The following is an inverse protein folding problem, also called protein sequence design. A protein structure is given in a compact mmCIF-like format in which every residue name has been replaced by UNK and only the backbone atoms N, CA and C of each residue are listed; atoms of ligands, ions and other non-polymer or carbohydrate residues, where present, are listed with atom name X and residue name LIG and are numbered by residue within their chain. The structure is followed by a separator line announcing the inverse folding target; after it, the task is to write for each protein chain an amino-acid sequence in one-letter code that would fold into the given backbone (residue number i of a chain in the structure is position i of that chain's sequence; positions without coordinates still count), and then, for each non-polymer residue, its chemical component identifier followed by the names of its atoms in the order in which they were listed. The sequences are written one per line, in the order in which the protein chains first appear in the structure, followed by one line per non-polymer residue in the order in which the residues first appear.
data_IF_676979467383
#
_entry.id   IF_676979467383
#
_cell.length_a   1.000
_cell.length_b   1.000
_cell.length_c   1.000
_cell.angle_alpha   90.00
_cell.angle_beta   90.00
_cell.angle_gamma   90.00
#
_symmetry.space_group_name_H-M   'P 1'
#
loop_
_entity.id
_entity.type
_entity.pdbx_description
1 polymer ?
#
# COMPACT_ATOMS: atom_id res chain seq x y z
N UNK A 1 3.72 27.49 -13.29
CA UNK A 1 2.59 26.95 -13.79
C UNK A 1 2.21 25.67 -12.33
N UNK A 2 1.57 26.12 -11.45
CA UNK A 2 1.19 25.64 -10.13
C UNK A 2 -0.17 24.32 -10.54
N UNK A 3 0.36 23.25 -11.61
CA UNK A 3 -1.17 22.34 -11.56
C UNK A 3 -1.55 21.89 -9.93
N UNK A 4 -2.58 22.40 -9.31
CA UNK A 4 -3.95 21.82 -8.47
C UNK A 4 -3.26 20.55 -8.28
N UNK A 5 -2.67 19.63 -7.11
CA UNK A 5 -2.88 18.21 -6.59
C UNK A 5 -4.35 17.77 -5.90
N UNK A 6 -4.78 17.46 -7.18
CA UNK A 6 -6.80 16.84 -6.81
C UNK A 6 -5.35 15.44 -5.55
N UNK A 7 -6.39 16.14 -4.60
CA UNK A 7 -5.78 15.11 -3.33
C UNK A 7 -7.50 14.44 -3.46
N UNK A 8 -7.29 12.78 -3.83
CA UNK A 8 -8.35 12.04 -4.42
C UNK A 8 -8.41 10.92 -2.52
N UNK A 9 -8.81 10.77 -1.67
CA UNK A 9 -9.00 10.18 -0.83
C UNK A 9 -9.07 8.57 -1.18
N UNK A 10 -8.02 7.66 -1.09
CA UNK A 10 -8.06 6.23 -1.79
C UNK A 10 -10.21 5.47 -1.16
N UNK A 11 -9.98 6.06 0.44
CA UNK A 11 -11.63 5.12 0.51
C UNK A 11 -12.31 6.86 1.38
N UNK A 12 -13.53 6.79 0.88
CA UNK A 12 -14.34 8.20 1.53
C UNK A 12 -15.12 7.27 2.57
N UNK A 13 -15.32 7.50 4.29
CA UNK A 13 -16.69 7.50 5.01
C UNK A 13 -16.79 8.43 4.94
N UNK A 14 -18.16 8.38 4.80
CA UNK A 14 -19.12 10.01 5.39
C UNK A 14 -20.26 9.67 6.58
N UNK A 15 -20.04 10.35 7.53
CA UNK A 15 -20.91 10.57 8.27
C UNK A 15 -21.81 11.62 8.48
N UNK A 16 -23.06 11.57 8.33
CA UNK A 16 -23.60 13.06 8.45
C UNK A 16 -24.48 13.57 9.34
N UNK A 17 -23.12 14.48 9.90
CA UNK A 17 -23.83 15.19 10.67
C UNK A 17 -24.24 16.38 10.28
N UNK A 18 -25.41 16.81 10.19
CA UNK A 18 -26.34 18.64 10.32
C UNK A 18 -25.84 18.88 10.92
N UNK A 19 -25.35 20.24 11.01
CA UNK A 19 -25.10 21.49 11.76
C UNK A 19 -26.02 22.57 11.78
N UNK A 20 -26.83 22.72 13.10
CA UNK A 20 -27.92 23.79 12.81
C UNK A 20 -27.31 24.87 12.67
N UNK A 21 -27.39 25.54 11.47
CA UNK A 21 -27.23 27.28 11.79
C UNK A 21 -28.29 28.06 11.75
N UNK A 22 -28.28 28.63 12.93
CA UNK A 22 -29.37 30.14 13.41
C UNK A 22 -28.29 30.92 13.06
N UNK A 23 -28.91 31.71 12.20
CA UNK A 23 -28.61 33.38 11.71
C UNK A 23 -29.22 34.49 12.38
N UNK A 24 -28.61 35.07 13.05
CA UNK A 24 -28.55 36.97 13.51
C UNK A 24 -27.99 37.74 12.67
N UNK A 25 -28.61 38.54 11.83
CA UNK A 25 -28.26 39.86 11.21
C UNK A 25 -28.03 41.03 12.23
N UNK A 26 -26.37 41.47 11.56
CA UNK A 26 -25.40 42.21 12.49
C UNK A 26 -25.34 43.20 10.85
N UNK A 27 -24.90 45.09 11.71
CA UNK A 27 -24.76 45.94 10.25
C UNK A 27 -23.01 46.15 9.90
N UNK A 28 -23.17 46.26 8.93
CA UNK A 28 -21.35 46.17 8.19
C UNK A 28 -20.16 47.19 8.98
N UNK A 29 -18.87 47.33 9.68
CA UNK A 29 -18.21 47.85 9.78
C UNK A 29 -17.19 47.07 9.31
N UNK A 30 -15.67 47.37 7.71
CA UNK A 30 -15.36 46.47 7.41
C UNK A 30 -14.10 46.22 8.58
N UNK A 31 -14.24 45.32 9.33
CA UNK A 31 -13.30 45.04 10.29
C UNK A 31 -13.06 43.59 10.07
N UNK A 32 -11.53 43.28 9.81
CA UNK A 32 -11.02 42.10 9.99
C UNK A 32 -11.13 41.00 10.84
N UNK A 33 -12.75 40.06 10.67
CA UNK A 33 -13.23 39.21 11.69
C UNK A 33 -12.26 38.08 11.81
N UNK A 34 -11.67 38.26 13.17
CA UNK A 34 -10.27 36.99 13.56
C UNK A 34 -10.75 35.34 13.07
N UNK A 35 -9.38 34.80 12.35
CA UNK A 35 -9.81 34.09 12.33
C UNK A 35 -9.91 32.85 13.41
N UNK A 36 -11.07 31.85 13.42
CA UNK A 36 -10.97 30.90 14.03
C UNK A 36 -10.08 29.45 14.04
N UNK A 37 -9.00 29.30 14.78
CA UNK A 37 -7.64 28.66 14.17
C UNK A 37 -8.63 27.22 14.79
N UNK A 38 -8.54 26.10 13.35
CA UNK A 38 -9.17 24.66 14.02
C UNK A 38 -7.46 24.18 13.81
N UNK A 39 -7.13 23.33 14.92
CA UNK A 39 -6.42 22.50 14.59
C UNK A 39 -6.57 21.23 14.10
N UNK A 40 -6.37 21.10 12.36
CA UNK A 40 -6.14 20.05 11.86
C UNK A 40 -5.61 18.90 12.24
N UNK A 41 -6.34 17.70 12.73
CA UNK A 41 -6.06 16.65 13.42
C UNK A 41 -4.77 16.16 12.32
N UNK A 42 -3.89 15.49 12.28
CA UNK A 42 -2.44 15.06 11.80
C UNK A 42 -3.60 13.76 10.76
N UNK A 43 -3.42 14.15 9.19
CA UNK A 43 -3.74 13.47 8.16
C UNK A 43 -3.21 12.09 8.62
N UNK A 44 -3.25 11.61 9.40
CA UNK A 44 -3.12 10.08 9.58
C UNK A 44 -3.01 9.24 8.60
N UNK A 45 -2.22 9.30 7.86
CA UNK A 45 -1.98 7.82 6.34
C UNK A 45 -2.07 6.91 7.15
N UNK A 46 -3.25 6.31 6.69
CA UNK A 46 -3.63 5.29 7.69
C UNK A 46 -2.85 3.97 6.49
N UNK A 47 -1.32 3.70 6.82
CA UNK A 47 -0.47 2.54 7.41
C UNK A 47 -1.02 1.41 6.99
N UNK A 48 -1.51 0.67 6.49
CA UNK A 48 -2.50 -1.10 6.65
C UNK A 48 -1.37 -1.83 6.75
N UNK A 49 -0.81 -2.24 7.79
CA UNK A 49 -0.53 -3.47 8.02
C UNK A 49 -0.89 -4.72 9.01
N UNK A 50 -0.35 -5.77 8.83
CA UNK A 50 -0.93 -6.56 9.43
C UNK A 50 -0.02 -7.23 10.32
N UNK A 51 -0.37 -7.61 12.04
CA UNK A 51 0.45 -7.43 12.80
C UNK A 51 0.05 -9.02 13.42
N UNK A 52 1.13 -10.58 13.56
CA UNK A 52 0.73 -11.54 14.01
C UNK A 52 1.57 -11.50 15.15
N UNK A 53 0.51 -12.19 16.41
CA UNK A 53 1.27 -11.62 18.20
C UNK A 53 0.76 -13.38 18.94
N UNK A 54 1.97 -13.90 19.34
CA UNK A 54 1.63 -14.83 20.41
C UNK A 54 0.63 -14.31 21.11
N UNK A 55 0.00 -15.96 21.32
CA UNK A 55 -1.14 -15.84 22.38
C UNK A 55 -1.10 -15.80 23.57
N UNK A 56 0.21 -16.17 24.02
CA UNK A 56 0.62 -16.27 25.62
C UNK A 56 0.99 -14.85 26.24
N UNK A 57 1.48 -14.02 25.06
CA UNK A 57 2.41 -12.34 25.99
C UNK A 57 2.07 -11.67 24.77
N UNK A 58 1.30 -11.52 23.93
CA UNK A 58 0.84 -10.62 22.57
C UNK A 58 2.51 -10.22 22.13
N UNK A 59 3.54 -10.93 22.09
CA UNK A 59 4.38 -10.11 21.42
C UNK A 59 4.78 -10.63 19.99
N UNK A 60 4.81 -9.68 18.80
CA UNK A 60 4.87 -9.49 17.65
C UNK A 60 5.84 -10.38 17.26
N UNK A 61 5.40 -11.82 16.59
CA UNK A 61 6.01 -12.56 15.74
C UNK A 61 6.06 -12.13 14.37
N UNK A 62 5.15 -11.75 13.98
CA UNK A 62 5.10 -11.46 12.17
C UNK A 62 4.47 -9.85 11.98
N UNK A 63 5.02 -9.07 10.98
CA UNK A 63 4.62 -8.14 10.52
C UNK A 63 4.69 -7.87 9.08
N UNK A 64 3.51 -7.79 8.45
CA UNK A 64 3.16 -7.65 7.26
C UNK A 64 3.04 -6.38 6.68
N UNK A 65 3.41 -5.90 5.67
CA UNK A 65 3.40 -4.06 5.46
C UNK A 65 3.20 -4.27 3.67
N UNK A 66 2.13 -3.44 3.46
CA UNK A 66 2.10 -3.23 1.72
C UNK A 66 2.16 -2.07 1.84
N UNK A 67 3.16 -1.82 0.90
CA UNK A 67 3.57 -0.91 -0.02
C UNK A 67 2.18 0.17 0.10
N UNK A 68 2.40 1.75 -0.35
CA UNK A 68 1.44 2.75 -1.10
C UNK A 68 2.42 3.17 -1.52
N UNK A 69 1.91 3.87 -2.69
CA UNK A 69 2.52 5.16 -3.46
C UNK A 69 3.38 5.91 -2.92
N UNK A 70 2.91 6.19 -1.85
CA UNK A 70 3.33 7.67 -0.90
C UNK A 70 5.25 6.83 -0.80
N UNK A 71 5.19 5.62 -0.13
CA UNK A 71 6.16 5.14 0.48
C UNK A 71 7.49 4.76 -0.68
N UNK A 72 6.95 4.76 -2.10
CA UNK A 72 8.09 4.77 -3.32
C UNK A 72 8.37 5.80 -3.91
N UNK A 73 7.88 7.53 -3.52
CA UNK A 73 7.97 8.31 -3.73
C UNK A 73 9.28 8.81 -2.89
N UNK A 74 10.20 9.53 -4.19
CA UNK A 74 11.99 10.00 -3.61
C UNK A 74 11.56 11.36 -2.86
N UNK A 75 12.26 11.14 -1.52
CA UNK A 75 11.86 12.72 -1.53
C UNK A 75 10.65 13.39 -0.56
N UNK A 76 9.60 12.05 -0.89
CA UNK A 76 8.54 12.21 0.52
C UNK A 76 8.23 11.82 2.17
N UNK A 77 7.58 13.06 2.80
CA UNK A 77 7.86 12.45 3.78
C UNK A 77 7.09 10.84 4.05
N UNK A 78 6.36 10.23 3.24
CA UNK A 78 5.81 8.89 3.15
C UNK A 78 6.97 8.13 3.21
N UNK A 79 7.83 8.32 2.15
CA UNK A 79 9.01 7.56 2.00
C UNK A 79 10.01 7.69 3.15
N UNK A 80 9.97 8.84 3.83
CA UNK A 80 11.02 8.55 4.82
C UNK A 80 10.59 7.89 6.18
N UNK A 81 9.16 8.19 6.77
CA UNK A 81 8.20 7.74 7.75
C UNK A 81 8.64 5.90 7.05
N UNK A 82 8.25 5.70 5.87
CA UNK A 82 8.70 4.21 5.91
C UNK A 82 9.66 3.59 5.97
N UNK A 83 10.75 4.33 5.38
CA UNK A 83 12.30 3.80 5.68
C UNK A 83 13.13 3.58 7.31
N UNK A 84 12.27 4.93 7.55
CA UNK A 84 12.32 4.85 9.30
C UNK A 84 11.97 3.44 9.95
N UNK A 85 10.65 3.22 10.07
CA UNK A 85 10.00 1.80 10.00
C UNK A 85 10.10 0.49 9.76
N UNK A 86 10.90 0.82 8.86
CA UNK A 86 11.68 -0.42 7.69
C UNK A 86 12.59 -0.78 8.68
N UNK A 87 13.71 0.28 9.18
CA UNK A 87 14.59 0.04 9.89
C UNK A 87 14.09 -0.70 11.01
N UNK A 88 13.60 0.16 11.80
CA UNK A 88 13.04 -0.61 13.10
C UNK A 88 12.46 -2.08 13.26
N UNK A 89 11.70 -2.26 12.23
CA UNK A 89 11.22 -3.67 11.88
C UNK A 89 12.51 -4.42 11.71
N UNK A 90 13.09 -4.53 10.96
CA UNK A 90 14.70 -4.99 11.10
C UNK A 90 15.47 -5.48 12.01
N UNK A 91 14.75 -4.18 12.91
CA UNK A 91 16.37 -4.32 14.17
C UNK A 91 15.56 -5.13 15.28
N UNK A 92 13.86 -5.52 14.89
CA UNK A 92 13.27 -5.88 16.24
C UNK A 92 13.13 -7.58 16.05
N UNK A 93 12.83 -8.43 17.21
CA UNK A 93 12.56 -10.01 17.40
C UNK A 93 11.15 -10.33 15.76
N UNK A 94 10.79 -9.82 15.66
CA UNK A 94 10.20 -9.68 14.57
C UNK A 94 10.23 -10.24 13.18
N UNK A 95 9.31 -11.23 12.50
CA UNK A 95 10.00 -11.42 11.03
C UNK A 95 8.76 -10.21 10.37
N UNK A 96 9.61 -9.88 9.37
CA UNK A 96 9.02 -8.97 8.22
C UNK A 96 8.95 -8.95 6.98
N UNK A 97 7.10 -9.03 6.77
CA UNK A 97 6.90 -9.29 5.61
C UNK A 97 6.71 -8.05 4.72
N UNK A 98 7.42 -7.28 3.09
CA UNK A 98 6.96 -6.02 2.70
C UNK A 98 6.35 -6.71 0.73
N UNK A 99 4.95 -6.15 0.95
CA UNK A 99 4.10 -6.43 0.30
C UNK A 99 4.00 -5.30 -1.18
N UNK A 100 4.92 -5.47 -2.20
CA UNK A 100 5.03 -4.37 -2.71
C UNK A 100 4.29 -4.85 -4.47
N UNK A 101 3.31 -4.56 -4.27
CA UNK A 101 2.61 -4.22 -5.61
C UNK A 101 2.03 -3.25 -6.69
N UNK A 102 3.10 -2.52 -6.41
CA UNK A 102 3.26 -0.78 -7.39
C UNK A 102 4.29 -0.89 -7.90
N UNK A 103 3.94 -0.86 -9.54
CA UNK A 103 4.86 -1.12 -10.73
C UNK A 103 5.82 0.60 -11.01
N UNK A 104 5.19 1.75 -10.15
CA UNK A 104 5.81 3.42 -10.26
C UNK A 104 6.50 3.20 -8.96
N UNK A 105 7.66 4.18 -9.11
CA UNK A 105 7.85 4.50 -7.40
C UNK A 105 9.44 3.75 -7.47
N UNK A 106 10.34 3.77 -6.97
CA UNK A 106 11.54 3.22 -6.59
C UNK A 106 11.67 2.41 -5.05
N UNK A 107 12.24 1.20 -4.96
CA UNK A 107 11.87 0.31 -3.89
C UNK A 107 13.01 0.82 -3.00
N UNK A 108 12.93 0.47 -1.82
CA UNK A 108 14.08 0.93 -0.85
C UNK A 108 15.28 0.28 -1.05
N UNK A 109 15.41 -0.79 -1.55
CA UNK A 109 16.68 -1.47 -1.39
C UNK A 109 16.91 -2.31 -3.35
N UNK A 110 17.46 -2.11 -3.83
CA UNK A 110 18.08 -2.87 -4.86
C UNK A 110 18.39 -4.39 -4.40
N UNK A 111 18.05 -5.47 -4.97
CA UNK A 111 18.75 -6.68 -4.39
C UNK A 111 19.25 -6.95 -6.13
N UNK A 112 20.23 -7.16 -5.73
CA UNK A 112 21.54 -7.11 -6.61
C UNK A 112 21.57 -8.04 -7.72
N UNK A 113 21.70 -7.91 -8.71
CA UNK A 113 21.24 -9.00 -9.92
C UNK A 113 20.11 -9.30 -10.41
N UNK A 114 18.75 -9.25 -9.84
CA UNK A 114 17.04 -9.17 -9.54
C UNK A 114 16.52 -8.57 -11.21
N UNK A 115 17.35 -7.56 -11.10
CA UNK A 115 17.04 -6.85 -12.26
C UNK A 115 15.36 -6.00 -12.08
N UNK A 116 14.62 -5.54 -12.94
CA UNK A 116 13.23 -4.74 -12.83
C UNK A 116 12.32 -5.76 -12.52
N UNK A 117 11.60 -5.99 -11.80
CA UNK A 117 10.31 -6.68 -12.00
C UNK A 117 9.10 -5.54 -11.22
N UNK A 118 8.17 -6.15 -12.26
CA UNK A 118 6.54 -5.16 -12.00
C UNK A 118 6.44 -5.15 -10.05
N UNK A 119 6.23 -6.86 -9.62
CA UNK A 119 6.25 -6.54 -8.22
C UNK A 119 7.39 -7.41 -7.62
N UNK A 120 7.05 -7.35 -6.17
CA UNK A 120 8.10 -8.39 -5.53
C UNK A 120 7.62 -8.14 -4.11
N UNK A 121 7.38 -9.56 -3.61
CA UNK A 121 7.58 -9.59 -1.89
C UNK A 121 8.67 -10.13 -0.80
N UNK A 122 8.80 -9.61 -0.32
CA UNK A 122 10.16 -9.67 0.20
C UNK A 122 10.05 -10.42 1.70
N UNK A 123 11.13 -11.40 2.28
CA UNK A 123 10.88 -11.65 3.69
C UNK A 123 12.09 -11.60 4.12
N UNK A 124 12.09 -10.93 5.54
CA UNK A 124 12.97 -11.14 6.62
C UNK A 124 12.71 -12.00 7.79
N UNK A 125 13.47 -12.85 7.92
CA UNK A 125 13.42 -14.08 9.34
C UNK A 125 13.94 -12.90 10.45
N UNK A 126 13.45 -13.08 11.60
CA UNK A 126 13.94 -12.48 13.11
C UNK A 126 15.83 -13.28 13.26
N UNK A 127 15.39 -14.38 12.84
CA UNK A 127 16.62 -15.13 13.33
C UNK A 127 17.65 -15.60 12.19
N UNK A 128 17.83 -14.88 10.92
CA UNK A 128 18.48 -14.32 10.08
C UNK A 128 18.32 -13.11 9.23
N UNK A 129 18.99 -12.17 9.95
CA UNK A 129 18.96 -11.09 8.95
C UNK A 129 19.71 -10.32 7.82
N UNK A 130 20.88 -11.59 7.76
CA UNK A 130 21.66 -11.14 6.77
C UNK A 130 21.27 -12.23 5.10
N UNK A 131 20.40 -12.99 4.94
CA UNK A 131 19.32 -13.51 4.40
C UNK A 131 18.23 -12.74 4.49
N UNK A 132 17.51 -12.74 3.13
CA UNK A 132 16.31 -12.73 2.78
C UNK A 132 15.37 -12.75 1.34
N UNK A 133 14.15 -13.60 1.91
CA UNK A 133 13.90 -14.54 0.84
C UNK A 133 13.26 -13.32 0.14
N UNK A 134 12.92 -13.55 -1.36
CA UNK A 134 12.08 -12.44 -2.48
C UNK A 134 11.64 -13.13 -3.46
N UNK A 135 10.02 -12.88 -3.38
CA UNK A 135 9.46 -13.52 -4.97
C UNK A 135 9.37 -12.16 -6.10
N UNK A 136 10.13 -12.04 -7.28
CA UNK A 136 9.74 -11.15 -7.94
C UNK A 136 9.03 -11.41 -8.90
N UNK A 137 8.25 -10.55 -9.29
CA UNK A 137 7.09 -11.59 -9.86
C UNK A 137 6.38 -10.62 -10.70
N UNK A 138 6.90 -10.55 -12.22
CA UNK A 138 6.24 -10.42 -13.84
C UNK A 138 4.20 -9.62 -13.53
N UNK A 139 4.30 -8.77 -14.46
CA UNK A 139 3.04 -8.43 -14.26
C UNK A 139 2.17 -9.57 -14.72
N UNK A 140 2.74 -10.37 -15.80
CA UNK A 140 1.72 -11.48 -16.34
C UNK A 140 1.84 -12.83 -15.31
N UNK A 141 2.73 -12.98 -14.69
CA UNK A 141 2.47 -14.05 -13.93
C UNK A 141 1.61 -14.09 -12.67
N UNK A 142 1.20 -15.37 -11.90
CA UNK A 142 0.41 -15.32 -11.15
C UNK A 142 1.48 -15.16 -9.54
N UNK A 143 0.60 -13.76 -8.97
CA UNK A 143 1.85 -13.97 -7.91
C UNK A 143 1.49 -15.26 -6.85
N UNK A 144 2.82 -15.29 -6.31
CA UNK A 144 3.23 -16.88 -5.53
C UNK A 144 2.53 -16.82 -4.40
N UNK A 145 2.60 -18.35 -3.93
CA UNK A 145 2.29 -18.64 -2.34
C UNK A 145 3.48 -18.09 -1.76
N UNK A 146 3.10 -17.24 -0.72
CA UNK A 146 4.44 -17.25 0.23
C UNK A 146 4.43 -17.72 1.63
N UNK A 147 5.45 -17.75 2.44
CA UNK A 147 5.61 -18.76 3.63
C UNK A 147 5.38 -16.85 4.95
N UNK A 148 4.06 -17.60 5.53
CA UNK A 148 4.32 -16.67 7.05
C UNK A 148 4.50 -17.43 7.89
N UNK A 149 5.95 -16.86 8.62
CA UNK A 149 6.49 -17.58 9.87
C UNK A 149 5.64 -16.95 10.78
N UNK A 150 5.83 -18.32 11.84
CA UNK A 150 5.31 -17.85 13.06
C UNK A 150 6.40 -18.03 14.37
N UNK A 151 6.34 -18.63 15.73
CA UNK A 151 7.72 -18.80 16.16
C UNK A 151 8.13 -20.06 15.54
N UNK A 152 9.59 -19.86 16.44
CA UNK A 152 10.39 -21.14 15.81
C UNK A 152 10.37 -22.42 15.68
N UNK A 153 8.82 -22.91 16.30
CA UNK A 153 8.34 -24.33 16.67
C UNK A 153 7.38 -24.61 16.18
N UNK A 154 6.39 -23.13 15.45
CA UNK A 154 5.65 -23.71 14.14
C UNK A 154 5.92 -23.51 13.19
N UNK A 155 5.05 -24.33 12.14
CA UNK A 155 5.54 -24.31 10.73
C UNK A 155 5.05 -22.90 10.03
N UNK A 156 6.13 -22.52 9.14
CA UNK A 156 5.33 -21.35 8.16
C UNK A 156 3.81 -21.45 7.77
N UNK A 157 2.58 -20.53 7.91
CA UNK A 157 1.18 -21.03 6.80
C UNK A 157 1.77 -20.50 6.04
N UNK A 158 1.28 -20.95 4.99
CA UNK A 158 1.19 -20.70 3.32
C UNK A 158 0.09 -19.53 3.06
N UNK A 159 0.51 -18.44 2.58
CA UNK A 159 -0.24 -17.58 1.81
C UNK A 159 -0.37 -17.52 0.68
N UNK A 160 -1.48 -17.47 0.14
CA UNK A 160 -1.71 -17.95 -1.04
C UNK A 160 -2.03 -16.32 -1.80
N UNK A 161 -0.87 -15.46 -2.48
CA UNK A 161 -1.36 -14.07 -2.59
C UNK A 161 -2.19 -13.87 -3.67
N UNK A 162 -2.28 -14.61 -4.75
CA UNK A 162 -3.09 -14.64 -5.99
C UNK A 162 -4.83 -15.10 -5.48
N UNK A 163 -4.98 -15.98 -4.50
CA UNK A 163 -6.06 -15.84 -4.12
C UNK A 163 -6.19 -14.98 -3.36
N UNK A 164 -5.83 -14.02 -2.65
CA UNK A 164 -6.03 -12.86 -1.63
C UNK A 164 -6.32 -11.52 -2.95
N UNK A 165 -5.57 -12.16 -3.41
CA UNK A 165 -6.24 -10.79 -4.78
C UNK A 165 -7.38 -11.07 -5.73
N UNK A 166 -7.77 -12.01 -6.01
CA UNK A 166 -8.73 -12.53 -6.34
C UNK A 166 -10.01 -12.23 -5.24
N UNK A 167 -9.82 -12.54 -3.93
CA UNK A 167 -11.03 -12.17 -2.99
C UNK A 167 -11.02 -10.72 -3.13
N UNK A 168 -9.96 -9.95 -2.94
CA UNK A 168 -10.05 -8.42 -2.60
C UNK A 168 -11.05 -7.69 -3.97
N UNK A 169 -10.26 -8.29 -5.08
CA UNK A 169 -10.98 -7.98 -6.21
C UNK A 169 -12.50 -7.96 -6.64
N UNK A 170 -13.00 -9.40 -5.93
CA UNK A 170 -14.28 -9.59 -6.07
C UNK A 170 -15.05 -9.04 -5.22
N UNK A 171 -14.53 -9.43 -3.70
CA UNK A 171 -15.45 -8.59 -2.78
C UNK A 171 -15.66 -7.25 -2.65
N UNK A 172 -14.21 -6.61 -3.41
CA UNK A 172 -14.81 -4.60 -3.69
C UNK A 172 -15.49 -4.22 -4.27
N UNK A 173 -15.58 -5.20 -5.47
CA UNK A 173 -16.94 -4.60 -6.92
C UNK A 173 -16.23 -4.12 -7.84
N UNK A 174 -14.36 -4.58 -7.89
CA UNK A 174 -13.57 -3.36 -8.71
C UNK A 174 -14.12 -3.27 -10.12
N UNK A 175 -14.88 -4.67 -10.61
CA UNK A 175 -15.47 -4.49 -12.29
C UNK A 175 -16.08 -3.00 -12.28
N UNK A 176 -16.57 -2.65 -11.23
CA UNK A 176 -17.66 -1.56 -11.24
C UNK A 176 -16.95 -0.31 -11.36
N UNK A 177 -15.83 0.07 -10.53
CA UNK A 177 -15.23 1.10 -9.76
C UNK A 177 -13.95 1.60 -10.84
N UNK A 178 -13.57 0.25 -11.85
CA UNK A 178 -12.18 0.52 -12.37
C UNK A 178 -12.57 0.82 -14.01
N UNK A 179 -12.13 2.07 -15.09
CA UNK A 179 -12.46 1.99 -16.14
C UNK A 179 -11.88 1.60 -17.31
N UNK A 180 -12.27 0.25 -17.64
CA UNK A 180 -11.04 0.08 -17.87
C UNK A 180 -11.26 0.52 -19.74
N UNK A 181 -11.52 1.31 -20.20
CA UNK A 181 -11.63 1.70 -21.81
C UNK A 181 -10.45 3.07 -21.18
N UNK A 182 -9.91 3.21 -20.00
CA UNK A 182 -8.61 4.57 -19.85
C UNK A 182 -7.42 3.60 -20.21
N UNK A 183 -6.17 4.30 -20.73
CA UNK A 183 -4.67 3.58 -20.77
C UNK A 183 -4.20 3.36 -19.42
N UNK A 184 -3.76 2.40 -19.55
CA UNK A 184 -2.91 1.97 -18.22
C UNK A 184 -2.46 2.90 -17.61
N UNK A 185 -2.35 2.97 -16.29
CA UNK A 185 -1.46 4.03 -15.34
C UNK A 185 0.02 3.92 -16.04
N UNK A 186 0.72 4.75 -15.51
CA UNK A 186 2.11 4.77 -15.66
C UNK A 186 2.80 3.63 -14.72
N UNK A 187 3.99 3.24 -14.60
CA UNK A 187 4.91 2.91 -16.07
C UNK A 187 4.17 2.33 -17.54
N UNK A 188 4.34 2.52 -18.69
CA UNK A 188 4.20 2.12 -19.74
C UNK A 188 4.66 0.38 -19.40
N UNK A 189 3.47 -0.18 -20.10
CA UNK A 189 3.66 -1.81 -20.24
C UNK A 189 4.61 -1.77 -21.75
N UNK A 190 5.74 -2.75 -20.73
CA UNK A 190 6.72 -3.52 -22.41
C UNK A 190 5.75 -3.88 -23.65
N UNK A 191 6.59 -4.32 -24.67
CA UNK A 191 5.73 -5.07 -25.92
C UNK A 191 5.11 -6.25 -25.32
N UNK A 192 6.04 -6.91 -24.90
CA UNK A 192 5.82 -9.02 -24.46
C UNK A 192 4.24 -8.65 -23.69
N UNK A 193 4.11 -7.34 -22.87
CA UNK A 193 2.87 -7.54 -21.60
C UNK A 193 1.50 -6.48 -22.46
N UNK A 194 1.94 -5.84 -23.73
CA UNK A 194 0.64 -5.51 -24.66
C UNK A 194 0.42 -6.27 -25.27
N UNK A 195 0.94 -7.43 -25.26
CA UNK A 195 1.00 -8.71 -26.20
C UNK A 195 0.18 -9.26 -25.42
N UNK A 196 0.71 -10.46 -24.20
CA UNK A 196 -0.09 -11.07 -23.49
C UNK A 196 -1.56 -10.27 -22.85
N UNK A 197 -1.85 -9.01 -22.78
CA UNK A 197 -3.08 -8.08 -22.34
C UNK A 197 -3.97 -8.41 -23.62
N UNK A 198 -3.51 -7.94 -24.88
CA UNK A 198 -4.04 -8.00 -25.88
C UNK A 198 -4.74 -9.30 -26.25
N UNK A 199 -3.81 -10.78 -25.81
CA UNK A 199 -4.06 -11.90 -25.98
C UNK A 199 -5.61 -12.89 -24.79
N UNK A 200 -5.01 -12.01 -23.95
CA UNK A 200 -6.51 -11.97 -22.68
C UNK A 200 -7.86 -11.51 -22.99
N UNK A 201 -7.81 -10.34 -23.76
CA UNK A 201 -9.15 -9.57 -24.22
C UNK A 201 -9.35 -10.22 -25.54
N UNK A 202 -8.84 -11.08 -26.05
CA UNK A 202 -9.40 -11.71 -27.14
C UNK A 202 -10.45 -12.82 -26.58
N UNK A 203 -9.26 -13.48 -25.68
CA UNK A 203 -10.16 -14.89 -24.91
C UNK A 203 -11.07 -14.38 -24.40
N UNK A 204 -11.71 -13.78 -24.01
CA UNK A 204 -12.67 -13.41 -22.90
C UNK A 204 -13.93 -13.13 -23.70
N UNK A 205 -14.02 -13.57 -25.35
CA UNK A 205 -15.18 -13.39 -25.82
C UNK A 205 -16.17 -14.49 -26.16
#
# INVERSE_FOLDING_TARGET
DPMIRLVVPDVTVRESMTPDFRESKSTAIATITPALQARLADLQVTERRIVIRSSDHQAIVTVIEILSPANKLQGSAGRVSYLSKRRELLQSEAHFIEIDLLRAGSRAEPVPGMGRRDYLIWLSRSQDRLHVDYWPTPLESALPTIPVPLLPRDPDVPLDMQAVLHDVYDRSGYVRRLDYSRSVPAPPLADRQIEWLTGLAKNAV
#
